data_IF_885177848017
#
_entry.id   IF_885177848017
#
_cell.length_a   1.000
_cell.length_b   1.000
_cell.length_c   1.000
_cell.angle_alpha   90.00
_cell.angle_beta   90.00
_cell.angle_gamma   90.00
#
_symmetry.space_group_name_H-M   'P 1'
#
loop_
_entity.id
_entity.type
_entity.pdbx_description
1 polymer ?
#
# COMPACT_ATOMS: atom_id res chain seq x y z
N UNK A 1 -7.38 21.53 4.92
CA UNK A 1 -5.75 20.95 5.06
C UNK A 1 -4.98 21.79 5.47
N UNK A 2 -5.29 21.60 7.21
CA UNK A 2 -4.66 22.27 8.31
C UNK A 2 -4.33 21.32 8.81
N UNK A 3 -4.85 19.94 9.30
CA UNK A 3 -4.21 18.48 10.26
C UNK A 3 -3.08 18.05 9.21
N UNK A 4 -2.99 18.59 8.39
CA UNK A 4 -1.85 17.23 7.87
C UNK A 4 -0.42 17.27 8.12
N UNK A 5 -0.46 18.40 9.28
CA UNK A 5 0.74 18.98 9.26
C UNK A 5 1.16 18.88 11.25
N UNK A 6 0.50 18.46 11.63
CA UNK A 6 0.18 18.11 13.54
C UNK A 6 1.12 17.15 14.03
N UNK A 7 1.39 15.86 12.22
CA UNK A 7 1.77 14.32 13.01
C UNK A 7 3.13 14.10 11.99
N UNK A 8 4.06 14.67 11.81
CA UNK A 8 5.41 14.72 11.11
C UNK A 8 5.49 12.99 10.31
N UNK A 9 5.15 12.27 10.99
CA UNK A 9 5.33 10.64 10.39
C UNK A 9 4.34 10.11 9.66
N UNK A 10 2.92 10.59 10.05
CA UNK A 10 1.65 10.44 8.71
C UNK A 10 2.02 11.51 7.70
N UNK A 11 2.67 12.66 7.50
CA UNK A 11 2.95 13.17 6.12
C UNK A 11 3.91 12.98 5.45
N UNK A 12 4.92 12.19 6.45
CA UNK A 12 6.00 11.15 5.57
C UNK A 12 5.40 10.33 4.97
N UNK A 13 4.27 9.28 5.69
CA UNK A 13 3.80 8.15 5.04
C UNK A 13 2.64 8.57 3.92
N UNK A 14 1.97 9.22 3.84
CA UNK A 14 1.57 10.22 3.00
C UNK A 14 1.75 10.75 1.69
N UNK A 15 3.33 11.32 2.14
CA UNK A 15 4.26 11.72 1.21
C UNK A 15 4.57 10.47 0.73
N UNK A 16 5.24 9.16 0.90
CA UNK A 16 5.90 8.47 0.81
C UNK A 16 4.69 7.22 -0.19
N UNK A 17 3.53 7.55 0.33
CA UNK A 17 2.55 6.92 -1.03
C UNK A 17 2.18 7.24 -1.79
N UNK A 18 2.44 8.71 -1.89
CA UNK A 18 1.60 9.38 -3.10
C UNK A 18 3.21 9.13 -4.15
N UNK A 19 4.32 9.18 -3.89
CA UNK A 19 5.62 8.82 -4.53
C UNK A 19 5.16 7.53 -5.08
N UNK A 20 5.17 6.17 -4.52
CA UNK A 20 4.78 5.36 -4.84
C UNK A 20 3.53 5.05 -6.00
N UNK A 21 2.57 5.53 -5.78
CA UNK A 21 1.62 5.60 -6.81
C UNK A 21 2.29 6.00 -7.79
N UNK A 22 2.87 7.25 -7.98
CA UNK A 22 3.43 7.98 -9.43
C UNK A 22 4.31 7.20 -9.88
N UNK A 23 5.30 6.25 -8.88
CA UNK A 23 5.95 4.92 -9.45
C UNK A 23 5.69 4.20 -10.45
N UNK A 24 4.52 3.52 -9.42
CA UNK A 24 3.56 2.16 -9.87
C UNK A 24 2.80 3.28 -11.66
N UNK A 25 2.58 4.19 -11.20
CA UNK A 25 1.47 4.28 -12.49
C UNK A 25 2.54 4.69 -14.09
N UNK A 26 3.80 5.15 -13.48
CA UNK A 26 4.53 5.40 -14.55
C UNK A 26 4.94 4.05 -15.05
N UNK A 27 5.53 3.14 -14.43
CA UNK A 27 6.28 1.69 -14.64
C UNK A 27 5.18 1.26 -15.37
N UNK A 28 3.56 1.24 -14.97
CA UNK A 28 2.40 0.78 -15.74
C UNK A 28 2.27 1.22 -17.38
N UNK A 29 2.23 2.73 -17.54
CA UNK A 29 2.28 3.52 -18.51
C UNK A 29 3.32 3.25 -19.68
N UNK A 30 4.55 2.54 -19.11
CA UNK A 30 5.68 2.34 -19.98
C UNK A 30 5.47 0.83 -20.55
N UNK A 31 4.77 -0.18 -19.62
CA UNK A 31 4.48 -1.58 -19.96
C UNK A 31 2.79 -1.50 -20.63
N UNK A 32 2.16 -0.54 -20.93
CA UNK A 32 0.99 -0.39 -20.99
C UNK A 32 0.27 0.76 -21.96
N UNK A 33 1.40 0.85 -22.78
CA UNK A 33 0.88 2.34 -23.47
C UNK A 33 -0.15 3.00 -24.13
N UNK A 34 -1.46 2.00 -24.21
CA UNK A 34 -2.56 2.19 -24.56
C UNK A 34 -3.41 2.27 -23.73
N UNK A 35 -3.37 2.48 -22.43
CA UNK A 35 -4.29 2.61 -21.20
C UNK A 35 -4.01 4.31 -21.44
N UNK A 36 -4.96 5.02 -20.79
CA UNK A 36 -5.34 6.21 -20.34
C UNK A 36 -5.35 6.29 -19.32
N UNK A 37 -5.53 7.75 -18.57
CA UNK A 37 -4.94 8.35 -16.93
C UNK A 37 -5.91 7.47 -15.92
N UNK A 38 -6.99 7.36 -16.34
CA UNK A 38 -7.81 6.48 -15.60
C UNK A 38 -7.94 5.09 -14.91
N UNK A 39 -7.42 4.27 -15.82
CA UNK A 39 -7.03 2.78 -16.00
C UNK A 39 -5.58 3.19 -15.04
N UNK A 40 -4.58 3.87 -15.68
CA UNK A 40 -3.06 4.07 -14.87
C UNK A 40 -3.52 4.36 -13.07
N UNK A 41 -4.47 5.57 -12.94
CA UNK A 41 -4.69 5.69 -11.57
C UNK A 41 -5.18 4.39 -10.81
N UNK A 42 -6.05 3.66 -11.49
CA UNK A 42 -7.08 3.13 -10.42
C UNK A 42 -5.96 1.51 -10.45
N UNK A 43 -5.10 1.20 -11.17
CA UNK A 43 -4.36 0.24 -11.40
C UNK A 43 -3.11 0.27 -10.26
N UNK A 44 -2.28 1.41 -10.50
CA UNK A 44 -1.55 2.17 -9.75
C UNK A 44 -1.86 2.11 -8.07
N UNK A 45 -2.99 2.84 -7.83
CA UNK A 45 -3.80 2.48 -6.50
C UNK A 45 -3.81 0.86 -6.16
N UNK A 46 -4.51 0.08 -6.75
CA UNK A 46 -4.81 -1.17 -6.57
C UNK A 46 -3.48 -1.72 -5.57
N UNK A 47 -2.26 -1.68 -6.69
CA UNK A 47 -1.28 -2.23 -6.26
C UNK A 47 -0.84 -1.67 -5.17
N UNK A 48 -0.54 -0.01 -5.15
CA UNK A 48 -0.20 0.82 -3.72
C UNK A 48 -0.81 0.15 -2.41
N UNK A 49 -2.25 -0.49 -2.81
CA UNK A 49 -3.09 -0.49 -1.62
C UNK A 49 -2.76 -1.98 -1.46
N UNK A 50 -2.26 -3.08 -2.11
CA UNK A 50 -1.78 -4.55 -2.45
C UNK A 50 -0.30 -4.19 -1.04
N UNK A 51 -0.16 -3.55 -1.59
CA UNK A 51 1.54 -3.05 -0.92
C UNK A 51 1.42 -3.20 0.67
N UNK A 52 0.59 -2.29 1.16
CA UNK A 52 -0.19 -1.63 2.33
C UNK A 52 -0.45 -2.83 2.93
N UNK A 53 -1.12 -3.76 2.44
CA UNK A 53 -2.05 -4.84 2.92
C UNK A 53 -0.70 -5.81 3.58
N UNK A 54 0.21 -5.84 2.48
CA UNK A 54 0.69 -6.52 2.79
C UNK A 54 2.07 -6.49 3.65
N UNK A 55 2.16 -5.16 3.85
CA UNK A 55 3.41 -4.58 4.69
C UNK A 55 2.38 -4.90 6.45
N UNK A 56 1.02 -4.56 5.99
CA UNK A 56 0.27 -4.38 8.02
C UNK A 56 -0.07 -5.96 7.77
N UNK A 57 -0.43 -6.93 6.94
CA UNK A 57 -0.52 -8.41 7.65
C UNK A 57 0.51 -8.91 7.58
N UNK A 58 1.72 -8.77 7.00
CA UNK A 58 2.86 -9.75 6.92
C UNK A 58 3.78 -9.42 7.89
N UNK A 59 3.96 -8.10 8.17
CA UNK A 59 4.99 -7.33 9.19
C UNK A 59 5.03 -7.09 10.20
N UNK A 60 3.51 -5.92 10.51
CA UNK A 60 3.03 -5.36 11.53
C UNK A 60 2.14 -6.09 12.49
N UNK A 61 0.97 -6.37 11.54
CA UNK A 61 0.06 -7.35 12.85
C UNK A 61 0.95 -8.65 13.84
N UNK A 62 1.47 -9.28 12.91
CA UNK A 62 1.97 -10.27 13.80
C UNK A 62 3.02 -10.03 14.99
N UNK A 63 3.73 -8.73 14.79
CA UNK A 63 4.22 -7.73 15.91
C UNK A 63 3.42 -7.81 17.21
N UNK A 64 2.31 -6.95 16.52
CA UNK A 64 1.56 -6.36 17.65
C UNK A 64 0.39 -7.10 18.04
N UNK A 65 0.25 -8.47 17.15
CA UNK A 65 -1.01 -8.78 18.24
C UNK A 65 -0.38 -10.65 18.53
N UNK A 66 0.74 -11.00 17.87
CA UNK A 66 1.02 -12.22 18.10
C UNK A 66 0.40 -13.34 17.27
N UNK A 67 1.70 -14.03 17.12
CA UNK A 67 0.97 -15.56 16.11
C UNK A 67 -0.29 -16.53 16.44
N UNK A 68 -0.47 -16.23 17.84
CA UNK A 68 -1.82 -17.07 18.18
C UNK A 68 -3.12 -16.38 18.05
N UNK A 69 -3.11 -15.11 17.68
CA UNK A 69 -4.13 -14.20 17.21
C UNK A 69 -4.03 -14.01 15.57
N UNK A 70 -2.85 -13.88 15.12
CA UNK A 70 -3.05 -14.50 13.84
C UNK A 70 -4.18 -15.30 13.19
N UNK A 71 -3.12 -17.11 13.81
CA UNK A 71 -3.78 -18.16 13.29
C UNK A 71 -5.16 -17.81 13.97
N UNK A 72 -5.74 -17.57 15.26
CA UNK A 72 -6.82 -17.70 15.22
C UNK A 72 -7.87 -17.24 14.34
N UNK A 73 -7.55 -16.18 14.03
CA UNK A 73 -8.78 -15.33 12.69
C UNK A 73 -8.18 -15.27 11.47
N UNK A 74 -7.11 -16.27 11.31
CA UNK A 74 -7.15 -16.64 10.05
C UNK A 74 -6.46 -15.21 9.04
N UNK A 75 -5.26 -14.63 9.88
CA UNK A 75 -4.68 -13.30 8.94
C UNK A 75 -3.33 -13.56 8.82
N UNK A 76 -2.80 -14.90 8.65
CA UNK A 76 -1.76 -15.32 8.22
C UNK A 76 -1.99 -15.44 6.39
N UNK A 77 -1.01 -15.01 6.28
CA UNK A 77 -1.52 -14.79 4.16
C UNK A 77 -0.43 -16.22 3.97
N UNK A 78 -1.43 -16.91 3.16
CA UNK A 78 -0.80 -18.15 2.43
C UNK A 78 0.20 -18.03 1.71
N UNK A 79 1.28 -19.14 1.72
CA UNK A 79 2.67 -18.87 1.20
C UNK A 79 2.30 -19.38 -0.04
N UNK A 80 2.60 -19.09 -1.05
CA UNK A 80 2.09 -19.87 -2.58
C UNK A 80 3.65 -20.79 -2.65
#
# INVERSE_FOLDING_TARGET
EIRVNEQLVLTCMHTLMAREHNRIAKALAEVNPHWDDEILFQEARRINIAEIQHVTYNEFLPILLGQEVMQKFGLLLEKQ
#
